data_IF_938236760748
#
_entry.id   IF_938236760748
#
_cell.length_a   1.000
_cell.length_b   1.000
_cell.length_c   1.000
_cell.angle_alpha   90.00
_cell.angle_beta   90.00
_cell.angle_gamma   90.00
#
_symmetry.space_group_name_H-M   'P 1'
#
loop_
_entity.id
_entity.type
_entity.pdbx_description
1 polymer ?
#
# COMPACT_ATOMS: atom_id res chain seq x y z
N UNK A 1 -0.79 -7.88 14.29
CA UNK A 1 0.07 -6.96 13.64
C UNK A 1 -0.37 -5.40 14.02
N UNK A 2 0.90 -4.98 13.86
CA UNK A 2 0.87 -3.38 14.46
C UNK A 2 0.46 -2.68 13.31
N UNK A 3 -0.33 -1.83 13.95
CA UNK A 3 -0.85 -0.42 12.93
C UNK A 3 -0.24 0.42 12.02
N UNK A 4 -0.49 0.27 10.70
CA UNK A 4 0.10 0.82 9.81
C UNK A 4 -0.96 1.47 8.93
N UNK A 5 -0.60 2.97 9.09
CA UNK A 5 -1.00 4.03 8.24
C UNK A 5 -0.94 3.48 6.50
N UNK A 6 -2.09 4.28 5.54
CA UNK A 6 -1.61 4.12 4.27
C UNK A 6 -0.53 4.55 3.71
N UNK A 7 -0.05 5.84 4.25
CA UNK A 7 1.05 6.32 4.26
C UNK A 7 2.74 5.59 4.39
N UNK A 8 2.47 5.02 4.94
CA UNK A 8 3.32 3.97 6.04
C UNK A 8 3.42 3.16 4.79
N UNK A 9 2.25 2.34 4.14
CA UNK A 9 2.18 1.43 3.20
C UNK A 9 2.81 1.73 2.42
N UNK A 10 2.25 3.46 1.24
CA UNK A 10 2.21 3.99 0.12
C UNK A 10 4.21 3.36 0.68
N UNK A 11 5.18 3.59 1.29
CA UNK A 11 6.40 4.30 1.26
C UNK A 11 7.34 2.45 0.92
N UNK A 12 6.36 1.65 1.94
CA UNK A 12 6.90 0.39 1.32
C UNK A 12 6.88 -0.41 0.54
N UNK A 13 5.40 0.08 -0.34
CA UNK A 13 5.06 -0.28 -1.76
C UNK A 13 6.32 0.21 -3.13
N UNK A 14 6.86 1.25 -2.19
CA UNK A 14 7.26 2.09 -3.15
C UNK A 14 8.83 1.09 -3.24
N UNK A 15 9.35 0.57 -2.39
CA UNK A 15 10.28 0.26 -2.06
C UNK A 15 10.84 -1.17 -2.86
N UNK A 16 9.35 -1.66 -2.83
CA UNK A 16 9.18 -2.82 -3.85
C UNK A 16 8.76 -2.91 -5.25
N UNK A 17 9.01 -1.71 -5.45
CA UNK A 17 9.38 -1.32 -7.12
C UNK A 17 7.65 -0.82 -7.89
N UNK A 18 6.74 -0.58 -6.81
CA UNK A 18 5.32 0.04 -7.00
C UNK A 18 5.62 1.59 -7.14
N UNK A 19 4.52 2.07 -8.33
CA UNK A 19 5.07 3.46 -8.79
C UNK A 19 3.72 4.15 -8.44
N UNK A 20 3.84 5.59 -8.11
CA UNK A 20 2.70 6.27 -8.24
C UNK A 20 2.06 6.77 -9.06
N UNK A 21 0.64 6.06 -9.44
CA UNK A 21 0.27 6.29 -10.93
C UNK A 21 -0.18 7.57 -11.40
N UNK A 22 -1.35 7.84 -9.98
CA UNK A 22 -2.04 9.05 -10.00
C UNK A 22 -2.62 9.08 -8.42
N UNK A 23 -3.23 10.18 -8.29
CA UNK A 23 -4.11 10.56 -7.24
C UNK A 23 -5.63 10.82 -7.33
N UNK A 24 -6.44 9.62 -6.65
CA UNK A 24 -7.59 10.09 -6.77
C UNK A 24 -8.08 10.21 -5.39
N UNK A 25 -8.84 11.51 -5.31
CA UNK A 25 -9.49 11.96 -3.76
C UNK A 25 -8.32 11.48 -2.96
N UNK A 26 -8.61 10.82 -1.82
CA UNK A 26 -7.80 10.67 -0.80
C UNK A 26 -7.25 9.34 -0.93
N UNK A 27 -7.02 8.54 -2.10
CA UNK A 27 -6.96 7.41 -2.28
C UNK A 27 -5.39 7.30 -3.33
N UNK A 28 -4.51 6.98 -2.86
CA UNK A 28 -2.94 7.00 -4.15
C UNK A 28 -3.03 5.93 -4.32
N UNK A 29 -3.20 5.71 -6.26
CA UNK A 29 -2.98 4.50 -7.05
C UNK A 29 -1.42 3.81 -7.62
N UNK A 30 -1.04 2.83 -7.07
CA UNK A 30 0.07 2.01 -7.35
C UNK A 30 0.07 1.61 -8.35
N UNK A 31 0.50 1.34 -9.35
CA UNK A 31 1.62 -0.02 -10.74
C UNK A 31 2.81 -0.38 -10.23
N UNK A 32 3.12 -1.33 -11.02
CA UNK A 32 3.66 -2.16 -11.09
C UNK A 32 4.26 -2.45 -12.19
N UNK A 33 5.24 -2.10 -12.96
CA UNK A 33 5.65 -3.04 -14.34
C UNK A 33 5.46 -4.54 -13.96
N UNK A 34 5.36 -5.11 -15.04
CA UNK A 34 4.68 -6.71 -15.16
C UNK A 34 3.32 -6.85 -14.42
N UNK A 35 3.02 -6.07 -13.75
CA UNK A 35 1.82 -6.20 -13.08
C UNK A 35 0.32 -5.75 -13.35
N UNK A 36 -0.69 -6.82 -13.76
CA UNK A 36 -2.05 -5.69 -14.39
C UNK A 36 -2.74 -5.18 -12.86
N UNK A 37 -1.99 -5.80 -11.66
CA UNK A 37 -3.05 -5.41 -10.28
C UNK A 37 -2.65 -3.81 -10.04
N UNK A 38 -3.46 -3.15 -9.57
CA UNK A 38 -3.30 -1.69 -9.31
C UNK A 38 -3.93 -1.85 -7.58
N UNK A 39 -2.65 -0.70 -6.65
CA UNK A 39 -3.32 -0.82 -5.40
C UNK A 39 -3.70 0.32 -4.86
N UNK A 40 -4.79 0.44 -4.38
CA UNK A 40 -5.41 1.89 -4.31
C UNK A 40 -5.56 2.04 -2.90
N UNK A 41 -4.54 2.83 -2.33
CA UNK A 41 -4.34 2.95 -0.87
C UNK A 41 -4.65 4.29 -0.27
N UNK A 42 -5.38 3.95 0.66
CA UNK A 42 -6.17 5.48 1.24
C UNK A 42 -5.28 6.10 1.97
N UNK A 43 -5.00 7.35 2.13
CA UNK A 43 -4.38 8.15 2.62
C UNK A 43 -5.43 8.96 3.43
N UNK A 44 -5.24 9.27 4.86
CA UNK A 44 -5.97 9.66 6.08
C UNK A 44 -5.04 10.41 6.82
N UNK A 45 -4.28 10.82 6.82
CA UNK A 45 -3.11 11.50 7.48
C UNK A 45 -2.27 10.26 7.75
N UNK A 46 -2.18 10.50 9.09
CA UNK A 46 -1.21 9.35 9.79
C UNK A 46 -2.32 8.01 10.34
N UNK A 47 -3.69 8.19 9.86
CA UNK A 47 -5.03 7.38 10.17
C UNK A 47 -4.21 5.54 10.37
N UNK A 48 -4.24 4.96 11.17
CA UNK A 48 -4.02 3.11 10.44
C UNK A 48 -5.10 3.03 9.55
N UNK A 49 -4.58 2.04 8.15
CA UNK A 49 -5.72 0.86 7.64
C UNK A 49 -6.27 0.18 8.54
N UNK A 50 -7.36 -0.51 8.33
CA UNK A 50 -8.01 -1.26 9.03
C UNK A 50 -7.39 -2.58 8.41
N UNK A 51 -7.33 -3.62 9.45
CA UNK A 51 -6.27 -4.51 8.94
C UNK A 51 -6.87 -5.48 7.66
N UNK A 52 -7.71 -5.69 7.86
CA UNK A 52 -8.47 -6.70 6.71
C UNK A 52 -8.06 -5.81 5.20
N UNK A 53 -8.10 -4.68 5.13
CA UNK A 53 -7.52 -3.91 4.03
C UNK A 53 -6.11 -4.22 3.87
N UNK A 54 -5.63 -3.69 5.06
CA UNK A 54 -3.91 -3.64 4.85
C UNK A 54 -3.81 -5.20 4.30
N UNK A 55 -4.11 -6.18 4.98
CA UNK A 55 -4.09 -7.88 4.37
C UNK A 55 -4.47 -7.75 3.13
N UNK A 56 -5.13 -7.45 2.50
CA UNK A 56 -5.55 -7.60 0.89
C UNK A 56 -4.74 -6.73 0.08
N UNK A 57 -4.21 -5.76 0.01
CA UNK A 57 -3.14 -4.81 -0.20
C UNK A 57 -1.92 -5.37 -0.50
N UNK A 58 -1.48 -5.69 0.76
CA UNK A 58 -0.21 -6.58 0.94
C UNK A 58 -0.55 -8.02 -0.13
N UNK A 59 -1.04 -8.46 0.15
CA UNK A 59 -1.08 -9.89 -0.73
C UNK A 59 -1.16 -9.31 -2.41
N UNK A 60 -2.34 -8.08 -2.65
CA UNK A 60 -1.80 -7.74 -4.08
C UNK A 60 -0.84 -7.15 -4.36
N UNK A 61 0.44 -6.89 -3.48
CA UNK A 61 1.73 -6.23 -3.74
C UNK A 61 2.34 -7.27 -3.91
N UNK A 62 2.11 -8.20 -3.31
CA UNK A 62 3.01 -10.14 -2.97
C UNK A 62 4.21 -9.58 -2.00
N UNK A 63 3.23 -8.84 -1.15
CA UNK A 63 4.38 -8.59 0.31
C UNK A 63 3.68 -9.21 1.29
N UNK A 64 4.94 -9.30 2.44
CA UNK A 64 4.05 -9.81 3.39
C UNK A 64 4.26 -9.26 5.01
N UNK A 65 3.78 -9.55 6.21
CA UNK A 65 3.58 -8.63 7.09
C UNK A 65 5.09 -8.60 7.65
N UNK A 66 5.85 -9.26 7.21
CA UNK A 66 7.38 -9.21 7.92
C UNK A 66 8.38 -7.79 6.64
N UNK A 67 7.20 -7.80 5.60
CA UNK A 67 8.23 -6.69 4.85
C UNK A 67 7.54 -5.11 5.41
N UNK A 68 6.68 -5.17 6.30
CA UNK A 68 5.90 -3.88 6.85
C UNK A 68 7.35 -3.08 8.01
N UNK A 69 7.93 -4.26 8.38
CA UNK A 69 9.49 -4.04 9.69
C UNK A 69 10.21 -3.10 8.97
N UNK A 70 10.92 -2.60 7.38
CA UNK A 70 11.57 -2.23 6.59
C UNK A 70 11.64 -1.12 7.75
#
# INVERSE_FOLDING_TARGET
>A
MKPVSGRELAKVVERHGWELLRIHGSHQIYGKMGCVARLSIPIHGNKPLKTGLLRHLLKMAGLQEGDLAE
#
